data_IF_178236361708
#
_entry.id   IF_178236361708
#
_cell.length_a   1.000
_cell.length_b   1.000
_cell.length_c   1.000
_cell.angle_alpha   90.00
_cell.angle_beta   90.00
_cell.angle_gamma   90.00
#
_symmetry.space_group_name_H-M   'P 1'
#
loop_
_entity.id
_entity.type
_entity.pdbx_description
1 polymer ?
#
# COMPACT_ATOMS: atom_id res chain seq x y z
N UNK A 1 -26.66 -6.98 -25.54
CA UNK A 1 -27.62 -6.58 -24.38
C UNK A 1 -27.44 -5.00 -24.21
N UNK A 2 -28.99 -4.69 -23.56
CA UNK A 2 -28.73 -3.31 -23.03
C UNK A 2 -27.75 -3.34 -22.29
N UNK A 3 -27.36 -1.99 -22.54
CA UNK A 3 -25.44 -1.83 -21.54
C UNK A 3 -26.12 -2.06 -20.02
N UNK A 4 -27.39 -1.29 -19.35
CA UNK A 4 -27.67 -1.77 -18.34
C UNK A 4 -27.86 -2.82 -17.58
N UNK A 5 -28.70 -3.96 -18.72
CA UNK A 5 -28.53 -5.31 -17.94
C UNK A 5 -27.45 -6.03 -17.97
N UNK A 6 -26.75 -5.66 -18.65
CA UNK A 6 -24.82 -6.13 -18.42
C UNK A 6 -24.74 -5.71 -17.36
N UNK A 7 -24.63 -4.19 -17.08
CA UNK A 7 -24.31 -3.83 -15.67
C UNK A 7 -24.64 -4.40 -14.61
N UNK A 8 -26.40 -4.88 -14.50
CA UNK A 8 -27.20 -5.45 -13.35
C UNK A 8 -25.93 -6.80 -13.54
N UNK A 9 -26.33 -7.70 -14.59
CA UNK A 9 -25.68 -9.27 -14.36
C UNK A 9 -23.94 -9.03 -13.83
N UNK A 10 -23.32 -7.69 -14.31
CA UNK A 10 -22.04 -7.96 -13.84
C UNK A 10 -21.86 -7.05 -12.20
N UNK A 11 -22.56 -6.80 -11.65
CA UNK A 11 -22.96 -6.56 -10.30
C UNK A 11 -23.39 -7.70 -9.54
N UNK A 12 -23.80 -8.47 -9.82
CA UNK A 12 -24.11 -9.73 -9.17
C UNK A 12 -23.42 -10.61 -9.22
N UNK A 13 -23.00 -10.93 -10.35
CA UNK A 13 -21.41 -11.60 -10.61
C UNK A 13 -20.22 -11.50 -9.93
N UNK A 14 -19.52 -9.93 -9.46
CA UNK A 14 -19.23 -9.72 -8.74
C UNK A 14 -19.35 -10.46 -6.65
N UNK A 15 -20.76 -9.90 -6.67
CA UNK A 15 -20.89 -10.34 -5.18
C UNK A 15 -20.93 -11.68 -4.88
N UNK A 16 -21.47 -12.43 -5.83
CA UNK A 16 -21.46 -13.95 -6.13
C UNK A 16 -19.76 -14.69 -6.07
N UNK A 17 -18.93 -14.00 -6.86
CA UNK A 17 -17.22 -14.62 -6.66
C UNK A 17 -17.36 -13.92 -5.43
N UNK A 18 -17.55 -12.72 -4.91
CA UNK A 18 -17.16 -12.27 -3.75
C UNK A 18 -17.61 -13.50 -2.26
N UNK A 19 -18.94 -14.21 -2.15
CA UNK A 19 -19.40 -14.88 -1.44
C UNK A 19 -18.62 -16.21 -1.30
N UNK A 20 -18.15 -16.39 -2.94
CA UNK A 20 -17.45 -17.78 -2.87
C UNK A 20 -15.91 -17.03 -2.00
N UNK A 21 -15.94 -16.25 -1.66
CA UNK A 21 -14.39 -16.07 -0.81
C UNK A 21 -13.00 -15.62 -1.74
N UNK A 22 -13.45 -15.09 -2.86
CA UNK A 22 -12.74 -14.90 -3.86
C UNK A 22 -11.92 -13.81 -3.40
N UNK A 23 -10.60 -13.26 -3.74
CA UNK A 23 -9.70 -12.00 -3.49
C UNK A 23 -10.32 -10.78 -3.83
N UNK A 24 -10.97 -9.69 -3.63
CA UNK A 24 -11.75 -8.62 -4.00
C UNK A 24 -10.97 -8.01 -5.53
N UNK A 25 -9.81 -7.76 -5.47
CA UNK A 25 -9.00 -7.31 -6.30
C UNK A 25 -8.90 -8.59 -8.31
N UNK A 26 -9.10 -10.05 -7.64
CA UNK A 26 -9.03 -10.80 -8.51
C UNK A 26 -11.13 -10.70 -9.52
N UNK A 27 -11.92 -10.40 -8.30
CA UNK A 27 -13.24 -10.32 -8.64
C UNK A 27 -13.37 -8.99 -9.51
N UNK A 28 -13.08 -7.99 -9.02
CA UNK A 28 -13.23 -7.03 -9.88
C UNK A 28 -12.30 -7.17 -11.07
N UNK A 29 -11.54 -7.59 -10.79
CA UNK A 29 -10.41 -7.57 -12.58
C UNK A 29 -11.07 -8.29 -13.50
N UNK A 30 -11.53 -9.70 -12.91
CA UNK A 30 -12.13 -10.83 -13.74
C UNK A 30 -13.71 -9.76 -14.13
N UNK A 31 -14.62 -9.47 -13.71
CA UNK A 31 -15.81 -8.82 -13.65
C UNK A 31 -15.52 -7.76 -15.05
N UNK A 32 -15.04 -6.92 -14.40
CA UNK A 32 -14.56 -6.12 -14.87
C UNK A 32 -13.99 -5.86 -16.62
N UNK A 33 -12.94 -6.86 -16.50
CA UNK A 33 -12.81 -7.66 -18.04
C UNK A 33 -13.96 -8.29 -18.81
N UNK A 34 -14.64 -9.09 -18.22
CA UNK A 34 -15.57 -9.84 -19.18
C UNK A 34 -16.43 -8.47 -19.96
N UNK A 35 -17.04 -7.55 -18.64
CA UNK A 35 -17.97 -6.57 -18.73
C UNK A 35 -17.29 -5.74 -20.03
N UNK A 36 -16.02 -5.37 -20.02
CA UNK A 36 -15.38 -4.19 -20.93
C UNK A 36 -15.76 -5.39 -22.48
N UNK A 37 -15.02 -6.13 -21.83
CA UNK A 37 -15.14 -7.30 -23.55
C UNK A 37 -15.95 -7.27 -24.14
N UNK A 38 -17.45 -7.87 -23.46
CA UNK A 38 -18.48 -7.82 -23.81
C UNK A 38 -19.47 -6.85 -24.39
N UNK A 39 -18.85 -5.60 -24.04
CA UNK A 39 -19.52 -4.01 -24.16
C UNK A 39 -18.73 -3.38 -25.09
N UNK A 40 -17.54 -3.21 -25.02
CA UNK A 40 -16.60 -2.76 -25.99
C UNK A 40 -15.61 -3.52 -27.05
N UNK A 41 -15.01 -3.91 -26.58
CA UNK A 41 -14.40 -5.32 -27.36
C UNK A 41 -12.97 -5.68 -26.69
N UNK A 42 -12.41 -6.94 -26.82
CA UNK A 42 -11.45 -7.92 -26.22
C UNK A 42 -10.18 -6.57 -26.54
N UNK A 43 -9.87 -5.94 -27.50
CA UNK A 43 -8.79 -4.85 -27.94
C UNK A 43 -8.89 -3.78 -27.01
N UNK A 44 -10.35 -3.06 -26.66
CA UNK A 44 -10.14 -2.31 -25.47
C UNK A 44 -10.35 -2.78 -24.10
N UNK A 45 -10.32 -4.11 -23.75
CA UNK A 45 -10.29 -4.13 -22.22
C UNK A 45 -8.99 -4.93 -22.05
N UNK A 46 -8.18 -5.29 -23.01
CA UNK A 46 -6.73 -5.79 -22.80
C UNK A 46 -6.01 -4.87 -22.16
N UNK A 47 -5.60 -3.19 -22.80
CA UNK A 47 -4.86 -2.52 -22.93
C UNK A 47 -5.85 -1.70 -21.07
N UNK A 48 -6.95 -1.89 -21.01
CA UNK A 48 -7.26 -1.48 -19.45
C UNK A 48 -6.92 -2.07 -18.20
N UNK A 49 -6.73 -3.63 -18.28
CA UNK A 49 -6.73 -4.55 -17.69
C UNK A 49 -4.99 -4.38 -17.32
N UNK A 50 -4.02 -4.03 -18.58
CA UNK A 50 -2.74 -4.01 -18.26
C UNK A 50 -2.32 -2.54 -17.53
N UNK A 51 -3.10 -1.70 -17.75
CA UNK A 51 -2.59 -0.44 -16.98
C UNK A 51 -2.94 -0.70 -15.56
N UNK A 52 -4.03 -0.64 -15.52
CA UNK A 52 -4.70 -0.94 -13.97
C UNK A 52 -3.78 -1.93 -13.01
N UNK A 53 -2.85 -2.88 -13.45
CA UNK A 53 -1.97 -3.70 -12.83
C UNK A 53 -0.84 -3.00 -12.71
N UNK A 54 -0.02 -2.03 -13.65
CA UNK A 54 0.39 -0.86 -13.85
C UNK A 54 0.65 0.06 -12.67
N UNK A 55 -0.73 0.63 -12.50
CA UNK A 55 -1.12 2.01 -11.85
C UNK A 55 -0.77 1.10 -10.40
N UNK A 56 -1.12 -0.14 -9.87
CA UNK A 56 -1.13 -0.35 -8.81
C UNK A 56 -0.02 -1.19 -8.25
N UNK A 57 1.12 -1.76 -9.08
CA UNK A 57 2.10 -1.91 -8.94
C UNK A 57 3.31 -1.08 -9.16
N UNK A 58 3.08 0.47 -9.70
CA UNK A 58 3.70 1.61 -9.54
C UNK A 58 3.35 2.34 -8.39
N UNK A 59 2.60 2.10 -7.39
CA UNK A 59 2.53 2.51 -6.48
C UNK A 59 3.13 3.61 -6.00
N UNK A 60 3.28 4.63 -5.40
CA UNK A 60 4.34 5.59 -5.23
C UNK A 60 4.87 5.64 -3.85
N UNK A 61 3.85 5.19 -2.82
CA UNK A 61 4.08 4.79 -1.54
C UNK A 61 4.84 3.47 -1.33
N UNK A 62 4.60 2.32 -2.27
CA UNK A 62 5.60 0.97 -2.41
C UNK A 62 7.12 1.24 -2.42
N UNK A 63 7.46 2.33 -2.90
CA UNK A 63 8.74 3.04 -3.42
C UNK A 63 8.34 3.60 -2.04
N UNK A 64 8.37 4.32 -1.31
CA UNK A 64 8.52 5.13 -0.20
C UNK A 64 9.08 3.81 1.52
N UNK A 65 8.65 2.79 0.86
CA UNK A 65 8.77 2.21 1.93
C UNK A 65 10.32 1.25 1.52
N UNK A 66 10.82 0.80 0.96
CA UNK A 66 12.41 0.41 1.24
C UNK A 66 13.44 1.46 1.35
N UNK A 67 13.33 2.90 0.55
CA UNK A 67 13.52 3.78 1.19
C UNK A 67 13.77 4.67 2.33
N UNK A 68 12.58 4.33 2.82
CA UNK A 68 12.80 4.31 4.67
C UNK A 68 13.37 3.50 5.11
N UNK A 69 13.69 1.83 4.94
CA UNK A 69 14.63 0.95 5.44
C UNK A 69 16.12 1.10 5.47
N UNK A 70 16.22 1.85 3.72
CA UNK A 70 17.51 2.18 3.27
C UNK A 70 18.06 3.32 4.36
N UNK A 71 17.18 4.29 4.54
CA UNK A 71 17.36 5.57 5.86
C UNK A 71 18.09 5.56 7.00
N UNK A 72 16.87 4.47 7.27
CA UNK A 72 17.18 4.00 9.14
C UNK A 72 18.48 2.92 8.85
N UNK A 73 19.02 1.81 8.14
CA UNK A 73 19.95 1.27 7.96
C UNK A 73 21.43 2.54 8.09
N UNK A 74 21.47 3.45 7.10
CA UNK A 74 22.51 4.90 7.11
C UNK A 74 22.56 5.25 8.15
N UNK A 75 21.25 5.88 8.92
CA UNK A 75 21.39 6.26 10.17
C UNK A 75 22.06 5.37 11.28
N UNK A 76 21.83 4.55 11.36
CA UNK A 76 22.07 3.28 12.09
C UNK A 76 23.87 3.32 12.03
N UNK A 77 23.85 2.93 10.66
CA UNK A 77 25.02 2.85 10.39
C UNK A 77 26.63 3.63 10.31
N UNK A 78 26.12 5.03 10.01
CA UNK A 78 26.59 6.66 10.60
C UNK A 78 27.45 6.93 11.94
N UNK A 79 26.51 5.55 12.92
CA UNK A 79 26.68 6.52 14.37
C UNK A 79 24.99 7.86 14.91
N UNK A 80 24.86 8.00 13.77
CA UNK A 80 23.53 9.26 13.86
C UNK A 80 22.90 9.24 15.14
N UNK A 81 21.99 7.23 15.11
CA UNK A 81 21.57 6.92 15.78
C UNK A 81 22.18 7.32 17.35
N UNK A 82 23.41 6.98 17.19
CA UNK A 82 24.01 6.93 18.25
C UNK A 82 24.23 8.31 18.84
N UNK A 83 24.46 9.38 18.40
CA UNK A 83 24.71 10.61 18.73
C UNK A 83 23.36 11.20 19.10
N UNK A 84 22.63 11.12 18.61
CA UNK A 84 21.13 11.08 18.70
C UNK A 84 20.64 10.72 20.48
N UNK A 85 20.92 9.37 20.22
CA UNK A 85 20.70 8.92 22.01
C UNK A 85 21.40 9.83 22.99
N UNK A 86 22.71 9.67 22.87
CA UNK A 86 23.58 10.60 23.81
C UNK A 86 23.05 11.38 24.00
N UNK A 87 22.77 12.75 22.83
CA UNK A 87 22.24 13.95 22.96
C UNK A 87 21.25 14.04 23.93
N UNK A 88 19.81 13.22 23.55
CA UNK A 88 18.81 13.51 24.38
C UNK A 88 19.22 12.37 25.78
N UNK A 89 19.70 11.54 25.88
CA UNK A 89 20.19 10.92 27.41
C UNK A 89 20.98 11.91 28.03
N UNK A 90 21.42 12.85 27.87
CA UNK A 90 22.43 14.07 28.36
C UNK A 90 20.94 15.03 28.39
N UNK A 91 20.09 15.45 28.11
CA UNK A 91 19.40 16.18 28.05
C UNK A 91 18.27 15.91 29.27
N UNK A 92 17.83 14.91 29.33
CA UNK A 92 16.95 13.99 29.98
C UNK A 92 17.23 13.35 31.55
N UNK A 93 18.59 13.43 31.73
CA UNK A 93 19.19 12.77 32.63
C UNK A 93 18.61 13.29 34.00
N UNK A 94 18.32 14.63 34.32
CA UNK A 94 17.56 15.47 35.61
C UNK A 94 16.14 15.49 35.79
N UNK A 95 15.67 14.41 35.02
CA UNK A 95 14.58 14.10 35.36
C UNK A 95 14.13 12.87 35.81
N UNK A 96 13.00 12.47 36.70
CA UNK A 96 12.50 10.88 37.34
C UNK A 96 12.49 10.64 36.16
N UNK A 97 13.07 9.10 35.86
CA UNK A 97 12.90 8.18 34.76
C UNK A 97 13.93 8.57 33.29
N UNK A 98 14.88 9.36 33.15
CA UNK A 98 15.59 10.02 32.03
C UNK A 98 15.46 9.05 31.33
N UNK A 99 15.64 8.10 31.55
CA UNK A 99 16.47 6.89 30.51
C UNK A 99 15.35 6.92 29.93
N UNK A 100 14.67 6.34 30.62
CA UNK A 100 12.87 5.78 29.59
C UNK A 100 12.68 6.86 28.75
N UNK A 101 12.42 8.21 29.04
CA UNK A 101 12.00 9.58 28.75
C UNK A 101 13.26 9.71 27.36
N UNK A 102 14.61 9.45 27.61
CA UNK A 102 15.26 9.11 25.90
C UNK A 102 15.37 8.63 25.28
N UNK A 103 15.08 7.22 25.73
CA UNK A 103 14.63 6.24 24.44
C UNK A 103 13.10 6.58 24.00
N UNK A 104 12.75 6.94 24.23
CA UNK A 104 11.08 7.49 23.62
C UNK A 104 11.31 8.85 23.07
N UNK A 105 12.29 9.86 23.28
CA UNK A 105 12.74 10.97 22.79
C UNK A 105 13.89 10.76 21.16
N UNK A 106 14.72 9.64 21.84
CA UNK A 106 15.68 9.29 20.73
C UNK A 106 14.72 8.50 19.25
N UNK A 107 13.81 7.26 20.03
CA UNK A 107 12.76 6.72 18.75
C UNK A 107 11.66 7.39 18.25
N UNK A 108 10.83 8.69 18.52
CA UNK A 108 10.05 9.29 18.19
C UNK A 108 9.98 10.28 16.85
N UNK A 109 11.97 10.33 17.02
CA UNK A 109 12.66 11.34 16.14
C UNK A 109 13.00 10.48 14.32
#
# INVERSE_FOLDING_TARGET
MDPVIAGVVGTFLVFFLLFLGMPIAFALMFVGFAGLGYLASIEAALPVVARTVYEVSAYYPYTVIPLFIVMGGFAGSSGMTKDLYATFDKWFRKLPGGLAIATIGACAG
#
